data_IF_076930530819
#
_entry.id   IF_076930530819
#
_cell.length_a   1.000
_cell.length_b   1.000
_cell.length_c   1.000
_cell.angle_alpha   90.00
_cell.angle_beta   90.00
_cell.angle_gamma   90.00
#
_symmetry.space_group_name_H-M   'P 1'
#
loop_
_entity.id
_entity.type
_entity.pdbx_description
1 polymer ?
#
# COMPACT_ATOMS: atom_id res chain seq x y z
N UNK A 1 -10.35 22.75 11.40
CA UNK A 1 -11.64 23.17 10.46
C UNK A 1 -11.29 24.00 9.72
N UNK A 2 -11.07 25.22 10.86
CA UNK A 2 -11.67 26.90 10.92
C UNK A 2 -9.83 27.53 9.67
N UNK A 3 -9.10 26.49 10.05
CA UNK A 3 -7.82 27.25 9.05
C UNK A 3 -7.81 26.74 7.39
N UNK A 4 -8.62 25.16 7.57
CA UNK A 4 -8.75 25.23 6.06
C UNK A 4 -10.02 25.86 5.32
N UNK A 5 -11.06 26.22 6.22
CA UNK A 5 -11.94 27.32 5.87
C UNK A 5 -11.42 28.62 5.23
N UNK A 6 -10.52 29.04 5.94
CA UNK A 6 -9.73 30.44 6.11
C UNK A 6 -9.19 30.29 4.65
N UNK A 7 -7.86 29.35 4.76
CA UNK A 7 -7.25 28.82 3.41
C UNK A 7 -8.21 28.95 1.97
N UNK A 8 -9.54 28.95 1.93
CA UNK A 8 -10.67 28.57 1.23
C UNK A 8 -10.36 26.62 0.55
N UNK A 9 -9.21 25.78 1.34
CA UNK A 9 -9.42 24.65 0.35
C UNK A 9 -10.38 23.54 1.25
N UNK A 10 -11.08 23.12 0.36
CA UNK A 10 -12.02 21.92 0.82
C UNK A 10 -11.66 20.46 1.55
N UNK A 11 -12.16 20.66 2.57
CA UNK A 11 -11.22 19.38 3.14
C UNK A 11 -11.48 17.91 2.53
N UNK A 12 -12.70 17.74 1.75
CA UNK A 12 -12.10 16.23 1.26
C UNK A 12 -10.90 16.78 0.13
N UNK A 13 -10.79 17.59 -0.26
CA UNK A 13 -9.40 17.78 -1.14
C UNK A 13 -8.19 17.26 -0.14
N UNK A 14 -8.11 17.51 1.13
CA UNK A 14 -7.18 17.49 1.63
C UNK A 14 -7.00 15.72 1.96
N UNK A 15 -7.98 15.62 2.52
CA UNK A 15 -8.00 13.78 2.90
C UNK A 15 -7.81 12.95 1.41
N UNK A 16 -8.87 13.29 0.46
CA UNK A 16 -8.08 12.27 -0.75
C UNK A 16 -6.81 12.40 -1.07
N UNK A 17 -6.21 13.72 -1.06
CA UNK A 17 -4.00 13.71 -1.60
C UNK A 17 -3.87 12.84 -0.56
N UNK A 18 -4.22 13.24 1.31
CA UNK A 18 -3.56 12.18 2.31
C UNK A 18 -3.66 11.06 1.91
N UNK A 19 -4.99 10.49 1.15
CA UNK A 19 -4.89 9.01 1.41
C UNK A 19 -3.90 8.65 0.68
N UNK A 20 -4.31 9.17 -0.73
CA UNK A 20 -3.90 8.74 -1.95
C UNK A 20 -1.38 8.93 -1.69
N UNK A 21 -1.56 9.41 -0.91
CA UNK A 21 -0.23 9.17 -0.18
C UNK A 21 0.19 8.57 1.05
N UNK A 22 -0.79 8.29 1.36
CA UNK A 22 -0.43 6.95 2.55
C UNK A 22 -0.83 5.47 1.42
N UNK A 23 -1.87 5.52 0.56
CA UNK A 23 -1.64 4.34 -0.31
C UNK A 23 -0.18 3.92 -0.92
N UNK A 24 0.31 5.05 -1.41
CA UNK A 24 1.85 5.36 -2.00
C UNK A 24 3.17 4.84 -1.06
N UNK A 25 3.34 5.31 0.13
CA UNK A 25 4.08 4.67 0.97
C UNK A 25 3.64 3.17 0.93
N UNK A 26 2.13 2.84 1.14
CA UNK A 26 2.19 1.39 1.25
C UNK A 26 2.74 0.48 0.15
N UNK A 27 2.05 1.40 -0.95
CA UNK A 27 2.90 0.48 -2.16
C UNK A 27 4.62 -0.03 -2.19
N UNK A 28 5.20 1.17 -1.57
CA UNK A 28 6.61 1.34 -1.59
C UNK A 28 6.70 -0.24 -0.67
N UNK A 29 6.14 0.04 0.79
CA UNK A 29 5.96 -0.72 1.74
C UNK A 29 5.73 -2.19 1.17
N UNK A 30 4.66 -2.58 0.51
CA UNK A 30 4.36 -3.87 -0.01
C UNK A 30 5.60 -4.69 -0.73
N UNK A 31 6.36 -3.78 -1.43
CA UNK A 31 7.58 -4.06 -2.69
C UNK A 31 8.68 -4.83 -1.39
N UNK A 32 8.78 -3.85 -0.21
CA UNK A 32 9.44 -4.78 0.28
C UNK A 32 9.91 -5.49 1.39
N UNK A 33 8.10 -5.43 1.66
CA UNK A 33 7.55 -6.85 2.13
C UNK A 33 7.96 -8.42 1.56
N UNK A 34 7.92 -7.97 -0.30
CA UNK A 34 8.69 -9.13 -0.97
C UNK A 34 9.67 -9.57 -0.89
N UNK A 35 10.39 -8.40 -0.99
CA UNK A 35 12.06 -8.50 -0.51
C UNK A 35 12.41 -9.34 0.66
N UNK A 36 11.62 -9.04 1.99
CA UNK A 36 11.74 -9.66 3.46
C UNK A 36 11.34 -11.35 3.33
N UNK A 37 10.11 -11.09 2.38
CA UNK A 37 9.54 -12.64 2.24
C UNK A 37 10.54 -13.60 1.43
N UNK A 38 10.96 -12.99 0.81
CA UNK A 38 11.92 -14.07 -0.07
C UNK A 38 13.47 -13.89 0.56
N UNK A 39 13.93 -12.97 1.72
CA UNK A 39 14.99 -13.54 2.35
C UNK A 39 14.78 -14.41 3.68
N UNK A 40 13.67 -14.00 3.66
CA UNK A 40 12.64 -15.29 4.99
C UNK A 40 13.07 -16.80 4.34
N UNK A 41 12.61 -16.84 3.72
CA UNK A 41 12.30 -18.45 2.68
C UNK A 41 13.61 -18.81 2.47
N UNK A 42 15.08 -17.43 2.27
CA UNK A 42 15.96 -18.49 2.47
C UNK A 42 16.55 -18.87 3.44
N UNK A 43 16.15 -19.08 4.74
CA UNK A 43 16.61 -19.36 6.32
C UNK A 43 15.52 -19.96 6.69
N UNK A 44 14.51 -20.36 6.75
CA UNK A 44 13.29 -21.06 7.44
C UNK A 44 12.70 -21.73 6.02
N UNK A 45 12.95 -23.21 6.66
CA UNK A 45 12.64 -24.62 6.66
C UNK A 45 11.41 -25.21 7.30
N UNK A 46 10.27 -24.60 6.98
CA UNK A 46 8.76 -24.96 7.79
C UNK A 46 7.83 -25.29 6.99
N UNK A 47 8.13 -25.44 5.47
CA UNK A 47 7.37 -26.04 4.39
C UNK A 47 5.86 -25.40 4.07
N UNK A 48 6.33 -24.34 4.13
CA UNK A 48 5.15 -23.32 3.74
C UNK A 48 5.58 -22.51 2.69
N UNK A 49 7.01 -21.72 2.52
CA UNK A 49 7.38 -21.13 2.23
C UNK A 49 6.98 -20.62 0.59
N UNK A 50 6.64 -21.59 -0.53
CA UNK A 50 5.79 -21.79 -1.46
C UNK A 50 3.85 -21.00 -1.30
N UNK A 51 3.64 -21.49 0.11
CA UNK A 51 2.34 -20.89 -0.11
C UNK A 51 2.69 -19.10 0.49
N UNK A 52 3.40 -18.74 1.18
CA UNK A 52 3.27 -17.69 2.02
C UNK A 52 3.84 -16.74 0.95
N UNK A 53 5.40 -17.22 -0.28
CA UNK A 53 5.70 -16.24 -1.16
C UNK A 53 4.44 -16.14 -2.18
N UNK A 54 3.22 -17.19 -2.14
CA UNK A 54 1.99 -16.90 -3.19
C UNK A 54 1.21 -15.88 -2.82
N UNK A 55 0.81 -16.02 -1.59
CA UNK A 55 0.49 -14.77 -0.37
C UNK A 55 0.62 -13.30 -0.49
N UNK A 56 2.10 -13.14 -0.13
CA UNK A 56 2.67 -12.25 -0.71
C UNK A 56 2.68 -11.74 -1.81
N UNK A 57 2.57 -12.45 -3.33
CA UNK A 57 2.75 -11.75 -5.09
C UNK A 57 1.20 -11.19 -4.75
N UNK A 58 0.03 -11.93 -4.57
CA UNK A 58 -1.24 -12.00 -4.15
C UNK A 58 -1.29 -10.87 -4.27
N UNK A 59 -1.07 -10.53 -2.34
CA UNK A 59 -1.08 -9.23 -1.60
C UNK A 59 -0.65 -7.97 -2.34
N UNK A 60 0.69 -8.38 -2.73
CA UNK A 60 1.20 -6.74 -4.04
C UNK A 60 0.44 -5.93 -5.14
N UNK A 61 0.27 -7.31 -5.75
CA UNK A 61 -1.03 -7.32 -6.64
C UNK A 61 -2.59 -6.41 -6.60
N UNK A 62 -2.86 -6.84 -5.21
CA UNK A 62 -4.25 -6.21 -5.03
C UNK A 62 -3.99 -4.63 -4.74
N UNK A 63 -2.57 -4.71 -3.85
CA UNK A 63 -2.07 -3.07 -3.44
C UNK A 63 -2.13 -1.85 -4.77
N UNK A 64 -1.35 -3.11 -6.03
CA UNK A 64 -1.25 -2.09 -6.86
C UNK A 64 -2.52 -1.80 -7.52
N UNK A 65 -3.43 -2.82 -7.95
CA UNK A 65 -5.03 -2.51 -8.17
C UNK A 65 -5.38 -1.43 -7.37
N UNK A 66 -5.84 -1.52 -6.04
CA UNK A 66 -6.58 -0.88 -4.75
C UNK A 66 -5.60 1.16 -5.13
N UNK A 67 -4.32 0.91 -5.30
CA UNK A 67 -3.65 1.58 -5.57
C UNK A 67 -4.18 3.13 -6.66
N UNK A 68 -4.17 2.22 -8.08
CA UNK A 68 -4.75 2.40 -9.16
C UNK A 68 -6.20 3.01 -9.23
N UNK A 69 -7.22 2.04 -8.55
CA UNK A 69 -8.40 2.43 -8.06
C UNK A 69 -8.74 3.61 -7.81
N UNK A 70 -7.66 3.75 -6.55
CA UNK A 70 -7.59 5.12 -5.98
C UNK A 70 -7.64 6.50 -6.58
N UNK A 71 -6.43 6.37 -7.86
CA UNK A 71 -6.32 7.81 -8.39
C UNK A 71 -7.78 7.89 -9.28
N UNK A 72 -8.96 6.71 -9.73
CA UNK A 72 -10.40 7.11 -10.09
C UNK A 72 -11.21 7.78 -9.53
N UNK A 73 -10.99 6.79 -8.48
CA UNK A 73 -12.33 7.08 -7.51
C UNK A 73 -12.17 7.88 -6.65
N UNK A 74 -11.34 8.71 -5.83
CA UNK A 74 -10.92 9.08 -4.98
C UNK A 74 -10.82 10.26 -5.32
#
# INVERSE_FOLDING_TARGET
>A
MDILKFLGVPVDLVLKTAILIALAIYLVFGYVILKQVRLMNETLEIGFENAIKIVAYIHFILILITFFLAIFIL
#
